data_IF_645765682512
#
_entry.id   IF_645765682512
#
_cell.length_a   1.000
_cell.length_b   1.000
_cell.length_c   1.000
_cell.angle_alpha   90.00
_cell.angle_beta   90.00
_cell.angle_gamma   90.00
#
_symmetry.space_group_name_H-M   'P 1'
#
loop_
_entity.id
_entity.type
_entity.pdbx_description
1 polymer ?
#
# COMPACT_ATOMS: atom_id res chain seq x y z
N UNK A 1 -23.88 13.14 -25.95
CA UNK A 1 -24.01 12.94 -24.33
C UNK A 1 -22.62 13.21 -23.49
N UNK A 2 -22.58 14.12 -22.56
CA UNK A 2 -21.53 14.59 -21.77
C UNK A 2 -21.77 13.02 -20.73
N UNK A 3 -20.43 12.18 -20.71
CA UNK A 3 -20.47 11.24 -19.94
C UNK A 3 -20.51 12.17 -18.64
N UNK A 4 -21.23 11.14 -17.56
CA UNK A 4 -21.99 11.63 -16.45
C UNK A 4 -20.41 11.37 -15.31
N UNK A 5 -19.71 10.79 -15.91
CA UNK A 5 -18.56 11.35 -15.08
C UNK A 5 -17.87 12.48 -15.15
N UNK A 6 -17.74 13.21 -16.51
CA UNK A 6 -17.26 14.56 -16.76
C UNK A 6 -18.26 15.71 -16.04
N UNK A 7 -19.69 15.30 -16.28
CA UNK A 7 -20.22 16.36 -15.23
C UNK A 7 -19.99 16.23 -13.48
N UNK A 8 -19.50 14.86 -13.06
CA UNK A 8 -19.13 14.81 -11.70
C UNK A 8 -18.18 15.66 -11.37
N UNK A 9 -17.22 15.60 -12.46
CA UNK A 9 -15.79 15.97 -12.43
C UNK A 9 -16.06 17.88 -12.65
N UNK A 10 -16.59 18.14 -13.45
CA UNK A 10 -16.84 19.70 -13.06
C UNK A 10 -17.15 19.83 -12.27
N UNK A 11 -17.99 19.33 -11.02
CA UNK A 11 -18.85 19.80 -10.16
C UNK A 11 -17.58 19.91 -9.01
N UNK A 12 -16.47 19.62 -8.67
CA UNK A 12 -15.45 19.03 -8.51
C UNK A 12 -14.17 20.23 -8.65
N UNK A 13 -14.58 20.42 -9.40
CA UNK A 13 -13.47 21.11 -10.25
C UNK A 13 -14.14 22.75 -9.98
N UNK A 14 -15.50 23.23 -9.64
CA UNK A 14 -16.41 23.95 -9.03
C UNK A 14 -16.27 24.13 -7.45
N UNK A 15 -15.75 23.14 -7.12
CA UNK A 15 -15.83 23.38 -5.40
C UNK A 15 -17.27 23.21 -5.06
N UNK A 16 -18.30 22.16 -5.98
CA UNK A 16 -19.89 22.11 -5.34
C UNK A 16 -19.53 20.94 -4.46
N UNK A 17 -18.95 19.91 -4.90
CA UNK A 17 -18.61 18.62 -4.31
C UNK A 17 -17.77 18.57 -3.88
N UNK A 18 -17.14 17.38 -2.81
CA UNK A 18 -16.11 17.00 -2.55
C UNK A 18 -15.69 16.03 -3.16
N UNK A 19 -13.91 15.12 -3.16
CA UNK A 19 -13.57 14.56 -4.13
C UNK A 19 -14.29 13.65 -3.50
N UNK A 20 -14.57 12.80 -1.74
CA UNK A 20 -15.36 12.18 -1.38
C UNK A 20 -16.59 11.55 -1.68
N UNK A 21 -17.27 12.63 -2.05
CA UNK A 21 -18.74 12.89 -2.45
C UNK A 21 -18.84 11.87 -4.06
N UNK A 22 -17.84 12.45 -5.00
CA UNK A 22 -17.76 12.27 -6.29
C UNK A 22 -16.97 10.73 -6.34
N UNK A 23 -16.23 10.33 -5.35
CA UNK A 23 -16.10 8.64 -5.42
C UNK A 23 -17.30 8.11 -4.98
N UNK A 24 -17.78 8.85 -3.97
CA UNK A 24 -19.10 7.78 -3.33
C UNK A 24 -19.60 7.50 -4.81
N UNK A 25 -20.49 8.40 -5.45
CA UNK A 25 -21.18 8.58 -6.84
C UNK A 25 -20.83 8.09 -7.56
N UNK A 26 -19.34 7.74 -7.99
CA UNK A 26 -18.79 7.11 -8.69
C UNK A 26 -18.86 5.51 -8.77
N UNK A 27 -18.73 4.72 -7.50
CA UNK A 27 -18.90 3.70 -6.69
C UNK A 27 -20.28 3.03 -6.59
N UNK A 28 -21.39 4.13 -6.61
CA UNK A 28 -22.27 4.00 -6.63
C UNK A 28 -23.19 2.98 -7.74
N UNK A 29 -22.97 3.55 -8.62
CA UNK A 29 -23.26 3.25 -9.74
C UNK A 29 -22.68 2.03 -10.87
N UNK A 30 -21.43 1.37 -10.38
CA UNK A 30 -20.96 0.38 -11.11
C UNK A 30 -21.23 -1.57 -10.41
N UNK A 31 -22.61 -1.07 -9.91
CA UNK A 31 -23.68 -2.34 -9.55
C UNK A 31 -24.03 -3.12 -11.24
N UNK A 32 -23.59 -3.21 -12.05
CA UNK A 32 -23.84 -3.17 -13.71
C UNK A 32 -23.00 -3.72 -14.08
N UNK A 33 -21.64 -3.09 -13.96
CA UNK A 33 -20.66 -3.69 -15.13
C UNK A 33 -19.64 -4.65 -14.07
N UNK A 34 -20.35 -6.00 -14.68
CA UNK A 34 -19.44 -7.12 -14.40
C UNK A 34 -17.98 -7.27 -14.24
N UNK A 35 -17.72 -6.52 -15.32
CA UNK A 35 -16.21 -6.94 -16.47
C UNK A 35 -14.96 -6.19 -15.49
N UNK A 36 -15.39 -5.56 -14.77
CA UNK A 36 -14.25 -4.41 -14.17
C UNK A 36 -12.68 -5.48 -13.55
N UNK A 37 -11.71 -5.15 -14.18
CA UNK A 37 -10.49 -5.31 -13.80
C UNK A 37 -10.36 -6.32 -12.55
N UNK A 38 -11.32 -5.59 -11.67
CA UNK A 38 -11.25 -5.50 -10.15
C UNK A 38 -12.17 -6.92 -9.88
N UNK A 39 -12.98 -7.26 -10.61
CA UNK A 39 -13.87 -8.53 -10.27
C UNK A 39 -13.38 -9.44 -10.49
N UNK A 40 -12.71 -9.84 -11.64
CA UNK A 40 -11.61 -11.29 -12.02
C UNK A 40 -10.71 -11.76 -11.10
N UNK A 41 -9.53 -10.36 -10.63
CA UNK A 41 -8.54 -10.84 -9.99
C UNK A 41 -8.85 -11.15 -8.19
N UNK A 42 -10.02 -10.38 -8.14
CA UNK A 42 -10.49 -10.52 -6.60
C UNK A 42 -11.40 -11.89 -6.27
N UNK A 43 -12.32 -12.12 -7.53
CA UNK A 43 -13.18 -13.25 -7.71
C UNK A 43 -12.34 -14.71 -7.35
N UNK A 44 -11.14 -14.75 -7.54
CA UNK A 44 -10.52 -16.23 -7.42
C UNK A 44 -9.61 -15.92 -5.57
N UNK A 45 -8.88 -14.81 -5.73
CA UNK A 45 -8.71 -14.71 -4.44
C UNK A 45 -10.23 -14.60 -2.94
N UNK A 46 -11.36 -14.22 -3.57
CA UNK A 46 -12.53 -13.95 -3.03
C UNK A 46 -12.94 -15.62 -2.33
N UNK A 47 -12.92 -16.46 -2.93
CA UNK A 47 -13.08 -17.35 -2.52
C UNK A 47 -12.35 -18.21 -1.22
N UNK A 48 -11.57 -17.54 -0.89
CA UNK A 48 -10.69 -17.79 0.28
C UNK A 48 -10.86 -17.36 1.18
N UNK A 49 -11.28 -15.86 1.29
CA UNK A 49 -11.35 -14.89 2.68
C UNK A 49 -12.38 -14.11 2.36
N UNK A 50 -14.15 -14.72 3.34
CA UNK A 50 -14.54 -13.82 3.58
C UNK A 50 -14.04 -13.00 4.95
N UNK A 51 -13.94 -11.78 5.63
CA UNK A 51 -13.30 -10.86 6.46
C UNK A 51 -12.35 -10.35 5.89
N UNK A 52 -12.17 -9.66 4.67
CA UNK A 52 -11.32 -8.79 3.90
C UNK A 52 -11.68 -7.46 3.12
N UNK A 53 -13.49 -7.54 3.48
CA UNK A 53 -14.34 -6.05 3.14
C UNK A 53 -13.61 -4.57 3.16
N UNK A 54 -13.14 -4.09 4.28
CA UNK A 54 -11.99 -3.09 4.79
C UNK A 54 -11.14 -2.93 3.90
N UNK A 55 -10.66 -3.94 3.26
CA UNK A 55 -9.19 -4.28 2.51
C UNK A 55 -9.87 -3.97 1.02
N UNK A 56 -10.53 -4.52 0.59
CA UNK A 56 -11.40 -4.33 -0.55
C UNK A 56 -11.98 -2.80 -0.94
N UNK A 57 -12.17 -2.30 0.24
CA UNK A 57 -12.76 -1.17 0.36
C UNK A 57 -11.86 -0.32 -0.42
N UNK A 58 -10.63 -0.16 0.67
CA UNK A 58 -9.58 0.52 0.38
C UNK A 58 -9.06 0.36 -0.94
N UNK A 59 -9.25 -1.06 -1.49
CA UNK A 59 -8.66 -1.04 -2.87
C UNK A 59 -9.35 0.03 -4.05
N UNK A 60 -10.17 -0.56 -3.36
CA UNK A 60 -11.24 0.48 -4.61
C UNK A 60 -11.41 2.25 -4.17
N UNK A 61 -11.07 2.65 -3.14
CA UNK A 61 -11.10 3.89 -3.13
C UNK A 61 -9.87 4.28 -3.89
N UNK A 62 -8.47 3.41 -3.55
CA UNK A 62 -6.72 3.63 -4.37
C UNK A 62 -7.53 3.32 -5.67
N UNK A 63 -8.14 2.78 -6.12
CA UNK A 63 -8.56 2.50 -7.87
C UNK A 63 -8.84 3.56 -7.92
N UNK A 64 -10.30 4.26 -7.66
CA UNK A 64 -10.65 5.38 -8.10
C UNK A 64 -10.01 6.65 -8.19
N UNK A 65 -9.09 6.73 -7.24
CA UNK A 65 -7.98 7.67 -6.50
C UNK A 65 -7.28 7.86 -8.10
N UNK A 66 -6.54 6.44 -8.28
CA UNK A 66 -5.00 6.85 -8.99
C UNK A 66 -5.97 7.08 -10.37
N UNK A 67 -7.28 6.30 -10.61
CA UNK A 67 -7.65 6.95 -11.90
C UNK A 67 -7.59 8.46 -12.22
N UNK A 68 -8.41 9.09 -11.27
CA UNK A 68 -8.41 10.19 -11.22
C UNK A 68 -7.51 11.04 -11.62
N UNK A 69 -6.28 10.96 -11.00
CA UNK A 69 -4.71 11.60 -10.89
C UNK A 69 -4.32 11.58 -12.25
N UNK A 70 -4.32 10.04 -12.90
CA UNK A 70 -4.03 9.62 -14.57
C UNK A 70 -4.59 10.84 -15.29
N UNK A 71 -5.71 11.11 -15.25
CA UNK A 71 -6.54 12.37 -15.76
C UNK A 71 -6.16 13.64 -15.77
N UNK A 72 -6.06 14.00 -14.42
CA UNK A 72 -5.41 14.74 -13.87
C UNK A 72 -3.98 15.34 -14.70
N UNK A 73 -3.37 14.33 -15.04
CA UNK A 73 -1.90 14.21 -15.26
C UNK A 73 -2.00 14.64 -17.01
N UNK A 74 -2.88 13.76 -17.67
CA UNK A 74 -3.50 14.00 -18.93
C UNK A 74 -4.24 15.06 -19.43
N UNK A 75 -4.44 16.22 -18.47
CA UNK A 75 -5.09 17.41 -18.45
C UNK A 75 -3.85 18.24 -17.99
N UNK A 76 -2.80 18.25 -18.22
CA UNK A 76 -1.55 19.31 -17.84
C UNK A 76 -2.18 19.94 -16.02
N UNK A 77 -2.91 19.32 -15.10
CA UNK A 77 -3.49 19.62 -13.86
C UNK A 77 -2.20 19.55 -13.14
N UNK A 78 -2.12 20.10 -11.83
CA UNK A 78 -0.87 19.47 -10.93
C UNK A 78 -1.55 18.71 -10.36
N UNK A 79 -0.72 17.34 -10.38
CA UNK A 79 -1.21 16.18 -9.90
C UNK A 79 -0.09 15.83 -9.18
N UNK A 80 -0.49 15.88 -7.49
CA UNK A 80 0.55 16.00 -6.42
C UNK A 80 0.90 14.08 -6.78
N UNK A 81 2.33 14.20 -6.22
CA UNK A 81 2.94 12.54 -6.33
C UNK A 81 2.60 11.48 -5.12
N UNK A 82 1.75 10.86 -5.31
CA UNK A 82 0.88 9.84 -4.39
C UNK A 82 2.18 8.76 -3.92
N UNK A 83 1.44 9.00 -2.88
CA UNK A 83 2.29 8.02 -1.66
C UNK A 83 1.67 6.97 -1.53
N UNK A 84 1.96 5.85 -2.05
CA UNK A 84 1.13 4.85 -1.61
C UNK A 84 1.91 3.85 -1.10
N UNK A 85 3.36 4.11 0.04
CA UNK A 85 2.97 3.42 1.22
C UNK A 85 2.33 2.78 2.35
N UNK A 86 2.33 1.71 2.56
CA UNK A 86 1.38 1.41 3.72
C UNK A 86 1.81 0.48 5.00
N UNK A 87 1.16 0.44 6.24
CA UNK A 87 1.32 -0.04 6.91
C UNK A 87 -0.22 -1.68 7.17
N UNK A 88 0.95 -2.61 7.10
CA UNK A 88 -0.19 -3.55 7.59
C UNK A 88 -0.17 -4.04 9.00
N UNK A 89 -1.13 -4.01 9.96
CA UNK A 89 -1.55 -4.09 11.23
C UNK A 89 -2.09 -5.46 11.26
N UNK A 90 -1.49 -6.47 12.03
CA UNK A 90 -2.62 -7.63 12.64
C UNK A 90 -1.68 -8.78 12.83
N UNK A 91 -2.44 -9.79 13.40
CA UNK A 91 -1.59 -11.31 13.94
C UNK A 91 -1.08 -11.50 12.62
N UNK A 92 -0.48 -13.11 13.10
CA UNK A 92 0.60 -13.69 11.93
C UNK A 92 -0.89 -14.34 10.74
N UNK A 93 -0.99 -15.51 9.83
CA UNK A 93 -1.58 -16.18 9.25
C UNK A 93 -3.42 -15.22 8.75
N UNK A 94 -3.34 -14.34 8.87
CA UNK A 94 -4.03 -12.95 8.78
C UNK A 94 -4.09 -12.43 7.19
N UNK A 95 -3.12 -12.93 6.33
CA UNK A 95 -3.14 -12.66 4.79
C UNK A 95 -2.31 -11.43 4.48
N UNK A 96 -1.78 -11.24 4.96
CA UNK A 96 -0.99 -9.17 5.34
C UNK A 96 0.27 -9.88 3.83
N UNK A 97 0.81 -10.61 3.68
CA UNK A 97 1.72 -10.89 2.49
C UNK A 97 0.97 -11.65 1.02
N UNK A 98 -0.05 -12.02 1.40
CA UNK A 98 -1.46 -12.60 0.49
C UNK A 98 -1.72 -10.96 -0.23
N UNK A 99 -2.03 -9.96 0.08
CA UNK A 99 -2.83 -8.75 0.07
C UNK A 99 -2.03 -7.81 -0.38
N UNK A 100 -0.50 -7.91 0.33
CA UNK A 100 0.32 -7.38 -0.41
C UNK A 100 1.00 -7.70 -2.02
N UNK A 101 0.75 -8.97 -2.28
CA UNK A 101 0.63 -9.68 -3.42
C UNK A 101 -0.11 -9.01 -4.49
N UNK A 102 -1.35 -9.09 -4.05
CA UNK A 102 -2.60 -8.85 -4.72
C UNK A 102 -2.46 -7.42 -5.11
N UNK A 103 -2.29 -6.77 -4.34
CA UNK A 103 -1.99 -5.46 -4.24
C UNK A 103 -0.74 -4.92 -5.80
N UNK A 104 -0.03 -5.56 -5.21
CA UNK A 104 1.23 -5.28 -6.82
C UNK A 104 1.31 -5.59 -7.68
N UNK A 105 -0.44 -6.21 -7.63
CA UNK A 105 -0.98 -7.27 -9.27
C UNK A 105 -1.59 -5.81 -9.77
N UNK A 106 -2.52 -4.93 -9.00
CA UNK A 106 -3.15 -4.51 -8.84
C UNK A 106 -2.79 -3.15 -9.38
N UNK A 107 -1.85 -2.61 -8.47
CA UNK A 107 -0.95 -1.29 -8.77
C UNK A 107 -0.25 -0.98 -10.41
N UNK A 108 0.40 -2.35 -10.99
CA UNK A 108 0.76 -2.62 -11.91
C UNK A 108 -0.40 -2.84 -13.36
N UNK A 109 -1.87 -3.57 -12.79
CA UNK A 109 -2.83 -3.45 -13.82
C UNK A 109 -3.41 -1.40 -13.91
N UNK A 110 -3.41 -0.90 -13.14
CA UNK A 110 -3.65 0.24 -13.32
C UNK A 110 -2.95 1.52 -13.79
N UNK A 111 -1.37 0.95 -13.70
CA UNK A 111 -0.03 1.86 -14.33
C UNK A 111 0.13 2.58 -13.07
N UNK A 112 0.20 2.31 -11.89
CA UNK A 112 1.07 3.00 -10.59
C UNK A 112 2.03 2.22 -10.51
N UNK A 113 2.27 0.81 -10.87
CA UNK A 113 3.85 0.64 -10.76
C UNK A 113 3.99 -0.10 -12.00
N UNK A 114 5.06 -0.30 -12.72
CA UNK A 114 5.77 -0.56 -13.95
C UNK A 114 5.57 -1.78 -13.73
N UNK A 115 6.14 -3.13 -13.09
CA UNK A 115 6.40 -4.70 -13.05
C UNK A 115 5.12 -5.18 -11.75
N UNK A 116 5.33 -4.67 -10.80
CA UNK A 116 3.87 -4.95 -9.50
C UNK A 116 4.26 -6.04 -8.57
N UNK A 117 5.55 -6.60 -8.83
CA UNK A 117 5.92 -7.65 -8.34
C UNK A 117 6.31 -7.88 -6.99
N UNK A 118 6.34 -8.27 -5.85
CA UNK A 118 6.61 -8.38 -4.67
C UNK A 118 7.81 -8.81 -4.28
N UNK A 119 8.87 -8.05 -3.89
CA UNK A 119 10.27 -8.56 -2.78
C UNK A 119 9.57 -8.56 -1.12
N UNK A 120 9.78 -9.79 -0.56
CA UNK A 120 9.12 -10.06 0.76
C UNK A 120 10.39 -10.18 1.12
N UNK A 121 10.85 -9.43 2.66
CA UNK A 121 11.60 -9.10 3.21
C UNK A 121 12.04 -9.21 4.68
N UNK A 122 13.15 -9.82 5.64
CA UNK A 122 13.36 -9.63 6.84
C UNK A 122 14.33 -8.52 7.39
N UNK A 123 14.24 -8.97 8.95
CA UNK A 123 15.33 -7.70 9.57
C UNK A 123 16.28 -8.63 9.07
N UNK A 124 16.96 -9.46 8.64
CA UNK A 124 17.98 -10.28 8.55
C UNK A 124 19.11 -10.31 7.05
N UNK A 125 17.94 -9.62 6.14
CA UNK A 125 17.85 -8.77 5.09
C UNK A 125 18.45 -7.90 4.97
N UNK A 126 18.44 -6.98 5.68
CA UNK A 126 18.07 -5.29 5.98
C UNK A 126 19.34 -4.86 6.56
N UNK A 127 19.88 -5.85 7.99
CA UNK A 127 20.98 -5.30 8.70
C UNK A 127 21.97 -6.29 8.72
N UNK A 128 22.96 -5.41 8.19
CA UNK A 128 24.25 -5.83 8.25
C UNK A 128 25.16 -6.11 9.51
N UNK A 129 26.09 -6.74 9.57
CA UNK A 129 27.08 -7.64 10.68
C UNK A 129 28.02 -6.55 11.29
N UNK A 130 28.54 -5.34 9.81
CA UNK A 130 29.39 -4.47 10.45
C UNK A 130 29.24 -3.53 9.70
N UNK A 131 30.08 -2.14 10.51
CA UNK A 131 29.60 -0.88 10.14
C UNK A 131 29.44 -0.61 8.54
N UNK A 132 28.47 -0.12 7.72
CA UNK A 132 28.21 0.27 6.10
C UNK A 132 27.82 -0.58 5.73
N UNK A 133 27.53 -1.80 6.17
CA UNK A 133 27.03 -3.15 5.02
C UNK A 133 25.08 -3.13 5.20
N UNK A 134 24.99 -2.29 6.41
CA UNK A 134 23.14 -2.52 6.57
C UNK A 134 22.93 -1.46 5.16
N UNK A 135 23.60 -0.25 5.09
CA UNK A 135 22.38 0.88 3.84
C UNK A 135 23.28 0.21 2.30
N UNK A 136 24.34 -0.53 2.32
CA UNK A 136 24.34 -1.52 1.56
C UNK A 136 23.02 -2.03 0.77
N UNK A 137 22.82 -3.24 2.20
CA UNK A 137 22.20 -4.39 2.22
C UNK A 137 20.51 -3.79 1.72
N UNK A 138 20.15 -2.85 2.40
CA UNK A 138 18.68 -2.28 2.19
C UNK A 138 18.56 -1.53 0.95
N UNK A 139 19.94 -0.57 0.75
CA UNK A 139 19.94 -0.25 -1.00
C UNK A 139 19.59 -1.37 -1.91
N UNK A 140 20.17 -2.23 -2.04
CA UNK A 140 20.22 -3.58 -2.68
C UNK A 140 18.54 -3.92 -2.97
N UNK A 141 17.68 -4.14 -1.75
CA UNK A 141 16.69 -4.50 -1.80
C UNK A 141 15.70 -3.26 -2.75
N UNK A 142 15.74 -2.32 -1.74
CA UNK A 142 15.06 -1.19 -2.51
C UNK A 142 15.81 -1.61 -4.28
N UNK A 143 16.59 -1.74 -4.66
CA UNK A 143 16.93 -1.51 -6.09
C UNK A 143 15.92 -2.90 -6.95
N UNK A 144 16.15 -3.71 -5.91
CA UNK A 144 15.21 -5.39 -6.53
C UNK A 144 13.79 -4.68 -6.51
N UNK A 145 13.10 -4.35 -5.77
CA UNK A 145 12.04 -4.03 -5.79
C UNK A 145 11.57 -2.46 -6.46
N UNK A 146 11.91 -2.29 -7.59
CA UNK A 146 11.82 -0.94 -8.24
C UNK A 146 11.03 -1.45 -9.18
N UNK A 147 9.62 -1.03 -9.54
CA UNK A 147 8.54 -1.19 -10.38
C UNK A 147 7.66 -1.81 -9.45
N UNK A 148 7.99 -2.46 -8.22
CA UNK A 148 7.35 -3.22 -7.43
C UNK A 148 6.61 -2.87 -5.80
N UNK A 149 6.67 -3.57 -5.37
CA UNK A 149 6.23 -3.55 -3.77
C UNK A 149 7.73 -4.40 -2.62
N UNK A 150 8.03 -3.84 -1.75
CA UNK A 150 9.48 -4.07 -0.85
C UNK A 150 8.48 -4.19 0.11
N UNK A 151 8.54 -5.04 0.68
CA UNK A 151 7.21 -5.83 2.25
C UNK A 151 8.20 -6.46 3.12
N UNK A 152 8.15 -5.52 4.14
CA UNK A 152 9.19 -5.78 5.12
C UNK A 152 8.43 -6.41 6.26
N UNK A 153 8.46 -7.16 7.14
CA UNK A 153 7.47 -8.47 7.73
C UNK A 153 8.50 -8.20 9.18
N UNK A 154 7.46 -8.40 10.16
CA UNK A 154 8.04 -7.98 11.60
C UNK A 154 8.81 -6.35 11.50
N UNK A 155 8.69 -5.56 10.70
CA UNK A 155 9.27 -4.51 10.64
C UNK A 155 9.84 -3.42 11.84
N UNK A 156 9.22 -3.50 13.00
CA UNK A 156 9.01 -3.09 14.30
C UNK A 156 10.55 -3.92 15.09
N UNK A 157 10.78 -5.10 14.19
CA UNK A 157 12.41 -5.78 14.95
C UNK A 157 13.15 -5.18 14.31
N UNK A 158 13.11 -3.94 13.52
CA UNK A 158 14.28 -2.93 13.02
C UNK A 158 14.68 -2.44 14.49
N UNK A 159 13.99 -1.90 15.26
CA UNK A 159 14.35 -1.04 16.50
C UNK A 159 14.37 -1.53 17.50
N UNK A 160 14.72 -3.27 17.75
CA UNK A 160 14.46 -3.92 19.05
C UNK A 160 15.82 -4.30 19.28
N UNK A 161 17.05 -3.44 18.60
CA UNK A 161 18.39 -2.98 18.95
C UNK A 161 18.52 -1.82 19.89
N UNK A 162 19.48 -2.06 20.88
CA UNK A 162 20.06 -1.00 21.80
C UNK A 162 20.75 0.20 20.66
N UNK A 163 21.57 1.09 21.46
CA UNK A 163 22.84 2.19 20.83
C UNK A 163 23.51 1.57 19.81
N UNK A 164 24.04 -0.09 19.84
CA UNK A 164 24.71 -0.23 18.75
C UNK A 164 24.44 -0.86 17.78
N UNK A 165 23.22 -1.48 17.52
CA UNK A 165 22.06 -1.94 16.61
C UNK A 165 21.67 -1.25 15.23
N UNK A 166 22.44 -1.37 14.10
CA UNK A 166 22.66 -1.10 13.01
C UNK A 166 20.61 -1.03 12.24
N UNK A 167 20.02 -1.65 13.03
CA UNK A 167 18.23 -1.36 12.56
C UNK A 167 17.74 0.08 12.57
N UNK A 168 18.40 1.49 13.46
CA UNK A 168 18.44 2.20 12.89
C UNK A 168 18.93 3.15 12.08
N UNK A 169 20.22 2.73 11.16
CA UNK A 169 20.68 3.06 10.19
C UNK A 169 19.81 2.20 9.05
N UNK A 170 19.48 1.21 9.33
CA UNK A 170 18.14 0.75 7.86
C UNK A 170 17.34 1.32 7.72
N UNK A 171 16.30 1.95 9.19
CA UNK A 171 15.16 2.47 8.97
C UNK A 171 15.10 4.29 8.04
N UNK A 172 17.00 4.90 8.66
CA UNK A 172 16.74 6.12 8.01
C UNK A 172 17.07 5.98 6.29
N UNK A 173 18.15 4.77 6.27
CA UNK A 173 18.60 3.98 4.73
C UNK A 173 17.28 4.37 4.15
N UNK A 174 16.12 3.40 4.14
CA UNK A 174 14.64 3.04 4.06
C UNK A 174 13.92 4.47 3.87
N UNK A 175 13.92 5.52 4.58
CA UNK A 175 13.35 6.23 4.52
C UNK A 175 13.87 7.39 3.51
N UNK A 176 15.24 7.74 3.45
CA UNK A 176 15.33 8.29 2.87
C UNK A 176 15.46 7.72 0.66
N UNK A 177 15.50 6.50 0.55
CA UNK A 177 15.02 5.55 -0.54
C UNK A 177 13.58 5.85 -0.86
N UNK A 178 12.62 6.13 -0.02
CA UNK A 178 11.23 6.51 0.00
C UNK A 178 11.25 7.55 -0.35
N UNK A 179 12.04 8.78 -0.40
CA UNK A 179 12.15 10.37 -0.86
C UNK A 179 12.64 10.05 -2.40
N UNK A 180 13.76 9.49 -2.75
CA UNK A 180 14.78 9.71 -3.61
C UNK A 180 13.60 8.89 -4.99
N UNK A 181 13.11 7.89 -4.65
CA UNK A 181 12.13 7.07 -5.36
C UNK A 181 10.93 6.95 -5.43
N UNK A 182 10.22 8.17 -4.92
CA UNK A 182 8.33 8.04 -4.64
C UNK A 182 7.59 7.57 -5.08
N UNK A 183 7.62 7.53 -6.78
CA UNK A 183 6.41 6.93 -7.41
C UNK A 183 7.44 5.97 -8.13
N UNK A 184 8.60 4.93 -7.63
CA UNK A 184 9.15 4.07 -8.47
C UNK A 184 8.69 2.76 -7.13
N UNK A 185 8.66 2.34 -6.81
CA UNK A 185 8.19 1.46 -5.84
C UNK A 185 7.34 1.79 -4.15
N UNK A 186 6.58 0.99 -3.78
CA UNK A 186 5.77 0.50 -2.85
C UNK A 186 6.52 0.04 -1.64
N UNK A 187 6.69 0.74 -0.13
CA UNK A 187 6.84 0.05 1.07
C UNK A 187 5.92 -0.28 1.50
N UNK A 188 5.14 -1.40 2.23
CA UNK A 188 4.65 -1.47 3.14
C UNK A 188 5.05 -2.47 4.25
N UNK A 189 5.33 -1.64 5.14
CA UNK A 189 5.62 -2.49 7.06
C UNK A 189 4.76 -3.36 7.35
N UNK A 190 5.24 -4.05 7.69
CA UNK A 190 4.14 -5.41 8.62
C UNK A 190 4.24 -6.01 9.64
N UNK A 191 3.40 -5.94 10.32
CA UNK A 191 3.65 -6.49 12.15
C UNK A 191 2.14 -6.38 13.28
N UNK A 192 3.02 -7.03 14.42
CA UNK A 192 1.48 -6.87 15.38
C UNK A 192 1.12 -5.34 15.25
N UNK A 193 -0.16 -5.50 16.10
CA UNK A 193 -0.63 -4.28 15.99
C UNK A 193 -0.33 -2.91 17.12
N UNK A 194 -0.06 -3.61 18.35
CA UNK A 194 1.09 -2.92 19.09
C UNK A 194 2.42 -2.77 19.20
N UNK A 195 2.62 -3.51 18.65
CA UNK A 195 4.53 -3.61 18.06
C UNK A 195 4.20 -2.62 16.83
N UNK A 196 3.50 -1.97 16.10
CA UNK A 196 3.91 -1.52 14.89
C UNK A 196 3.23 -0.38 15.45
N UNK A 197 2.45 0.15 16.49
CA UNK A 197 2.26 1.57 16.65
C UNK A 197 3.07 2.04 17.79
N UNK A 198 3.87 1.08 18.75
CA UNK A 198 4.79 1.60 19.19
C UNK A 198 5.60 1.92 18.60
N UNK A 199 6.72 1.12 16.95
CA UNK A 199 7.72 1.26 16.48
C UNK A 199 7.18 2.74 15.42
N UNK A 200 5.87 3.11 14.93
CA UNK A 200 5.59 4.12 14.55
C UNK A 200 5.85 5.29 15.59
N UNK A 201 5.64 5.24 16.11
CA UNK A 201 5.39 6.62 17.53
C UNK A 201 7.24 6.95 18.08
N UNK A 202 8.03 5.80 17.90
CA UNK A 202 9.09 6.08 18.13
C UNK A 202 9.86 6.89 16.84
N UNK A 203 9.73 6.48 15.54
CA UNK A 203 9.97 7.14 14.42
C UNK A 203 8.94 8.11 13.94
N UNK A 204 8.89 9.38 14.57
CA UNK A 204 8.03 10.54 13.71
C UNK A 204 8.17 11.11 12.15
N UNK A 205 9.43 10.41 11.34
CA UNK A 205 9.30 10.47 10.21
C UNK A 205 8.59 9.46 9.39
N UNK A 206 8.74 8.24 10.15
CA UNK A 206 7.83 7.18 9.45
C UNK A 206 6.60 7.84 9.15
N UNK A 207 5.56 8.33 10.82
CA UNK A 207 4.00 8.53 10.48
C UNK A 207 3.63 9.46 9.04
N UNK A 208 4.31 10.53 8.64
CA UNK A 208 4.18 11.34 7.76
C UNK A 208 4.00 10.71 6.29
N UNK A 209 5.19 9.66 6.08
CA UNK A 209 5.45 8.93 4.99
C UNK A 209 4.38 7.67 4.53
N UNK A 210 3.60 7.22 5.42
CA UNK A 210 2.76 6.00 5.34
C UNK A 210 1.43 6.38 5.59
N UNK A 211 0.97 7.39 4.67
CA UNK A 211 -0.69 7.71 4.30
C UNK A 211 -1.65 6.59 4.66
N UNK A 212 -1.19 5.20 4.56
CA UNK A 212 -2.40 4.58 4.58
C UNK A 212 -1.97 3.13 5.62
N UNK A 213 -2.58 2.85 6.15
CA UNK A 213 -2.80 2.13 7.12
C UNK A 213 -4.01 1.06 7.25
N UNK A 214 -3.81 0.03 7.52
CA UNK A 214 -4.32 -1.53 6.64
C UNK A 214 -4.60 -2.41 8.49
N UNK A 215 -5.41 -2.32 8.75
CA UNK A 215 -5.94 -3.45 10.55
C UNK A 215 -5.93 -4.61 9.63
N UNK A 216 -5.82 -5.92 9.88
CA UNK A 216 -6.00 -7.28 9.49
C UNK A 216 -6.88 -7.84 11.01
N UNK A 217 -8.24 -8.18 10.72
CA UNK A 217 -8.70 -8.58 12.34
C UNK A 217 -8.16 -9.81 11.88
N UNK A 218 -8.73 -10.80 12.89
CA UNK A 218 -8.40 -11.97 13.26
C UNK A 218 -9.94 -12.93 12.12
N UNK A 219 -9.75 -14.13 11.92
CA UNK A 219 -10.45 -14.70 11.65
C UNK A 219 -11.49 -15.30 12.49
N UNK A 220 -12.96 -15.08 12.18
CA UNK A 220 -13.33 -15.60 13.49
C UNK A 220 -14.08 -17.36 13.01
N UNK A 221 -14.47 -18.23 13.50
CA UNK A 221 -14.79 -19.44 13.15
C UNK A 221 -15.06 -20.31 12.30
N UNK A 222 -16.39 -19.13 11.76
CA UNK A 222 -17.26 -19.64 10.63
C UNK A 222 -16.17 -18.85 9.17
N UNK A 223 -15.22 -17.69 9.38
CA UNK A 223 -14.57 -17.50 8.33
C UNK A 223 -13.54 -18.82 8.28
N UNK A 224 -12.56 -18.61 8.96
CA UNK A 224 -11.62 -20.33 8.98
C UNK A 224 -12.11 -21.31 8.59
N UNK A 225 -13.61 -21.66 8.92
CA UNK A 225 -14.32 -22.84 8.03
C UNK A 225 -14.41 -23.19 6.92
N UNK A 226 -14.47 -21.95 5.92
CA UNK A 226 -14.37 -21.16 4.43
C UNK A 226 -12.98 -20.73 3.91
N UNK A 227 -12.14 -21.07 4.46
CA UNK A 227 -10.80 -21.14 3.98
C UNK A 227 -10.17 -22.30 3.79
#
# INVERSE_FOLDING_TARGET
MRDKYEYLLDLVKMGKISCTDYIKAACDNDSTNKDTILGKDLTRGERQKEGIDDVKKLIREIQAFAVIQKRRKEENLNADSLVFHMIFKGNPGTGKTTVARILGKIFNKIGILEKGHLIEVERADLVGEYIGHTALKVREQVKRAMGGILFIDEAYSLARGGDKDFGKEAIDTLVKAMEDNKNNFILILAGYKSEMDNFISINPGLKSRFPITIEFKDYNIDELMKI
#
